data_IF_244304818997
#
_entry.id   IF_244304818997
#
_cell.length_a   1.000
_cell.length_b   1.000
_cell.length_c   1.000
_cell.angle_alpha   90.00
_cell.angle_beta   90.00
_cell.angle_gamma   90.00
#
_symmetry.space_group_name_H-M   'P 1'
#
loop_
_entity.id
_entity.type
_entity.pdbx_description
1 polymer ?
#
# COMPACT_ATOMS: atom_id res chain seq x y z
N UNK A 1 0.64 -10.71 17.22
CA UNK A 1 -0.55 -10.41 16.13
C UNK A 1 0.02 -9.51 14.80
N UNK A 2 1.12 -8.87 15.36
CA UNK A 2 1.38 -7.53 14.59
C UNK A 2 2.20 -8.68 12.75
N UNK A 3 2.93 -9.69 12.97
CA UNK A 3 2.79 -10.39 11.68
C UNK A 3 1.95 -10.51 11.21
N UNK A 4 0.70 -11.14 11.70
CA UNK A 4 -0.68 -11.60 10.93
C UNK A 4 -1.11 -10.48 10.16
N UNK A 5 -0.99 -9.64 11.07
CA UNK A 5 -1.58 -8.10 10.26
C UNK A 5 -1.38 -7.08 9.10
N UNK A 6 0.18 -7.77 9.55
CA UNK A 6 0.88 -7.02 8.30
C UNK A 6 0.64 -7.71 6.98
N UNK A 7 0.80 -9.34 7.18
CA UNK A 7 0.80 -10.26 5.74
C UNK A 7 -0.95 -9.81 5.36
N UNK A 8 -1.76 -9.64 5.99
CA UNK A 8 -2.97 -9.47 5.78
C UNK A 8 -2.79 -7.71 4.76
N UNK A 9 -2.37 -6.59 5.38
CA UNK A 9 -2.20 -5.55 4.84
C UNK A 9 -1.48 -5.54 3.10
N UNK A 10 -0.24 -6.55 3.38
CA UNK A 10 0.23 -6.65 2.36
C UNK A 10 -0.33 -7.43 1.12
N UNK A 11 -1.12 -8.80 1.42
CA UNK A 11 -2.44 -8.92 0.56
C UNK A 11 -2.90 -8.38 0.06
N UNK A 12 -3.69 -7.41 0.55
CA UNK A 12 -4.56 -6.67 0.56
C UNK A 12 -3.80 -5.56 -1.14
N UNK A 13 -3.02 -5.14 -0.72
CA UNK A 13 -2.49 -4.10 -1.68
C UNK A 13 -2.20 -4.91 -2.83
N UNK A 14 -1.87 -6.33 -3.11
CA UNK A 14 -1.68 -7.02 -4.00
C UNK A 14 -3.14 -6.74 -4.67
N UNK A 15 -4.03 -7.59 -3.71
CA UNK A 15 -5.42 -7.30 -4.24
C UNK A 15 -5.86 -5.75 -5.18
N UNK A 16 -5.47 -4.90 -4.29
CA UNK A 16 -6.10 -3.43 -4.56
C UNK A 16 -5.40 -3.41 -5.69
N UNK A 17 -4.28 -3.33 -5.83
CA UNK A 17 -3.51 -3.21 -7.47
C UNK A 17 -3.62 -4.18 -8.60
N UNK A 18 -4.14 -5.04 -8.21
CA UNK A 18 -4.67 -6.22 -9.31
C UNK A 18 -5.62 -5.50 -10.11
N UNK A 19 -6.76 -5.12 -9.40
CA UNK A 19 -7.87 -4.96 -10.30
C UNK A 19 -7.73 -4.04 -11.27
N UNK A 20 -6.97 -2.27 -11.48
CA UNK A 20 -7.03 -2.07 -12.70
C UNK A 20 -5.84 -2.66 -13.90
N UNK A 21 -5.09 -3.10 -13.29
CA UNK A 21 -4.18 -3.88 -13.81
C UNK A 21 -4.56 -5.36 -14.73
N UNK A 22 -5.40 -6.34 -13.88
CA UNK A 22 -6.17 -7.51 -14.62
C UNK A 22 -7.67 -6.37 -15.67
N UNK A 23 -7.71 -5.54 -15.58
CA UNK A 23 -8.89 -4.98 -15.99
C UNK A 23 -8.64 -4.24 -17.59
N UNK A 24 -6.85 -3.67 -17.27
CA UNK A 24 -6.19 -3.40 -18.42
C UNK A 24 -5.65 -4.53 -19.51
N UNK A 25 -5.34 -5.57 -18.87
CA UNK A 25 -4.69 -6.71 -19.42
C UNK A 25 -5.75 -6.84 -20.40
N UNK A 26 -7.18 -7.37 -19.70
CA UNK A 26 -8.21 -8.12 -20.71
C UNK A 26 -9.05 -7.30 -21.46
N UNK A 27 -8.57 -6.13 -21.34
CA UNK A 27 -10.23 -5.08 -22.46
C UNK A 27 -8.67 -4.25 -23.03
N UNK A 28 -7.85 -4.10 -22.70
CA UNK A 28 -7.01 -3.33 -23.19
C UNK A 28 -6.68 -1.88 -23.21
N UNK A 29 -7.57 -1.65 -22.70
CA UNK A 29 -7.79 -0.10 -22.72
C UNK A 29 -8.24 -0.09 -20.57
N UNK A 30 -7.90 1.19 -20.46
CA UNK A 30 -8.12 1.66 -18.66
C UNK A 30 -9.56 2.31 -18.43
N UNK A 31 -9.87 2.36 -17.39
CA UNK A 31 -11.27 1.70 -16.78
C UNK A 31 -11.50 3.47 -16.55
N UNK A 32 -12.87 3.76 -16.84
CA UNK A 32 -13.60 5.05 -16.73
C UNK A 32 -13.78 5.36 -15.21
N UNK A 33 -13.71 6.76 -14.66
CA UNK A 33 -13.68 6.73 -13.40
C UNK A 33 -14.51 6.75 -12.42
N UNK A 34 -15.73 6.57 -13.15
CA UNK A 34 -17.18 6.08 -12.16
C UNK A 34 -17.44 4.59 -12.82
N UNK A 35 -16.86 3.98 -13.45
CA UNK A 35 -16.82 2.39 -13.96
C UNK A 35 -16.71 1.62 -12.46
N UNK A 36 -17.59 0.66 -12.40
CA UNK A 36 -17.60 -0.39 -11.10
C UNK A 36 -16.03 -1.19 -10.86
N UNK A 37 -15.33 -1.11 -11.69
CA UNK A 37 -14.01 -1.69 -11.80
C UNK A 37 -13.22 -0.35 -10.59
N UNK A 38 -13.41 0.89 -11.08
CA UNK A 38 -12.69 1.75 -10.00
C UNK A 38 -13.57 2.03 -8.58
N UNK A 39 -14.53 1.58 -8.98
CA UNK A 39 -15.09 1.88 -7.36
C UNK A 39 -14.79 0.61 -7.07
N UNK A 40 -14.43 -0.71 -7.20
CA UNK A 40 -14.05 -1.72 -6.65
C UNK A 40 -12.12 -1.55 -6.19
N UNK A 41 -11.71 -0.56 -6.58
CA UNK A 41 -9.98 -0.69 -6.53
C UNK A 41 -10.20 0.46 -5.59
N UNK A 42 -10.96 1.58 -5.41
CA UNK A 42 -10.95 2.55 -4.61
C UNK A 42 -11.70 1.69 -3.20
N UNK A 43 -12.97 0.98 -2.79
CA UNK A 43 -12.79 0.47 -1.94
C UNK A 43 -11.94 -0.45 -1.11
N UNK A 44 -11.34 -1.50 -2.69
CA UNK A 44 -10.14 -2.05 -1.86
C UNK A 44 -9.38 -1.42 -1.13
N UNK A 45 -8.47 -0.28 -2.05
CA UNK A 45 -7.28 0.59 -1.54
C UNK A 45 -7.97 1.35 -0.13
N UNK A 46 -9.37 1.84 0.31
CA UNK A 46 -9.51 1.94 1.41
C UNK A 46 -9.40 0.90 2.57
N UNK A 47 -10.18 -0.27 2.03
CA UNK A 47 -9.98 -1.13 3.13
C UNK A 47 -8.32 -1.90 3.67
N UNK A 48 -7.77 -1.42 2.22
CA UNK A 48 -6.06 -1.09 2.50
C UNK A 48 -5.70 -0.80 3.24
N UNK A 49 -5.80 0.69 3.28
CA UNK A 49 -5.29 1.93 3.91
C UNK A 49 -5.60 1.75 5.82
N UNK A 50 -7.12 1.29 5.41
CA UNK A 50 -7.27 0.49 7.28
C UNK A 50 -6.62 -0.28 7.67
N UNK A 51 -6.07 -1.29 7.16
CA UNK A 51 -5.73 -2.83 7.42
C UNK A 51 -4.06 -2.40 7.69
N UNK A 52 -3.41 -1.60 7.21
CA UNK A 52 -1.90 -0.96 7.08
C UNK A 52 -2.19 0.39 8.50
N UNK A 53 -3.34 1.32 8.63
CA UNK A 53 -3.07 1.92 9.80
C UNK A 53 -3.31 0.59 11.11
N UNK A 54 -4.14 -0.10 11.28
CA UNK A 54 -4.34 -0.69 12.44
C UNK A 54 -2.80 -1.79 12.25
N UNK A 55 -2.36 -2.05 11.17
CA UNK A 55 -0.89 -2.72 11.55
C UNK A 55 0.00 -1.88 12.12
N UNK A 56 0.02 -0.69 11.60
CA UNK A 56 0.89 0.17 12.84
C UNK A 56 0.40 1.01 14.12
N UNK A 57 -0.58 0.60 14.59
CA UNK A 57 -1.12 0.65 15.86
C UNK A 57 -0.97 -0.53 16.58
N UNK A 58 -1.15 -1.88 15.81
CA UNK A 58 -0.53 -3.76 16.23
C UNK A 58 0.71 -3.81 16.73
N UNK A 59 1.93 -3.06 16.11
CA UNK A 59 3.13 -2.95 16.38
C UNK A 59 3.45 -2.31 17.55
N UNK A 60 2.60 -1.38 17.89
CA UNK A 60 3.05 -0.54 19.45
C UNK A 60 3.11 -1.40 20.27
N UNK A 61 3.24 -2.36 20.87
CA UNK A 61 2.83 -3.33 21.90
C UNK A 61 4.53 -3.79 21.60
N UNK A 62 4.79 -4.18 20.42
CA UNK A 62 5.73 -5.29 20.04
C UNK A 62 6.90 -4.46 19.94
N UNK A 63 6.90 -2.77 20.13
CA UNK A 63 8.44 -1.87 20.57
C UNK A 63 9.47 -2.13 21.31
N UNK A 64 10.57 -3.24 20.69
CA UNK A 64 11.39 -3.39 22.42
C UNK A 64 11.55 -5.30 22.11
N UNK A 65 10.97 -5.87 21.58
CA UNK A 65 10.74 -7.33 21.12
C UNK A 65 11.91 -7.47 20.22
N UNK A 66 12.81 -9.07 20.66
CA UNK A 66 13.81 -9.01 19.94
C UNK A 66 13.99 -8.85 18.51
N UNK A 67 12.76 -9.41 17.79
CA UNK A 67 12.41 -8.87 16.34
C UNK A 67 12.92 -7.69 16.20
N UNK A 68 12.30 -7.02 16.52
CA UNK A 68 12.31 -4.92 16.81
C UNK A 68 13.66 -4.98 17.44
N UNK A 69 14.58 -5.40 17.87
CA UNK A 69 15.54 -5.44 18.17
C UNK A 69 16.49 -5.33 16.33
N UNK A 70 16.53 -6.74 16.50
CA UNK A 70 17.43 -7.11 15.40
C UNK A 70 16.85 -7.07 14.09
N UNK A 71 15.58 -6.60 13.82
CA UNK A 71 14.93 -5.60 12.68
C UNK A 71 15.74 -4.80 12.68
N UNK A 72 15.78 -3.83 13.55
CA UNK A 72 16.76 -2.68 13.74
C UNK A 72 15.99 -0.97 13.34
N UNK A 73 16.57 -0.11 13.61
CA UNK A 73 15.62 0.90 13.32
C UNK A 73 15.20 0.95 11.53
N UNK A 74 15.80 0.80 11.00
CA UNK A 74 15.31 0.34 9.56
C UNK A 74 14.38 0.30 9.08
N UNK A 75 14.16 -1.53 9.95
CA UNK A 75 12.76 -1.86 9.54
C UNK A 75 12.02 -1.30 9.75
N UNK A 76 11.55 -0.94 11.17
CA UNK A 76 10.35 0.48 11.77
C UNK A 76 10.54 1.60 10.71
N UNK A 77 11.86 2.25 10.15
CA UNK A 77 11.72 3.39 9.62
C UNK A 77 11.35 3.00 7.57
N UNK A 78 11.14 1.97 7.47
CA UNK A 78 11.10 1.48 6.31
C UNK A 78 9.36 1.37 6.43
N UNK A 79 8.64 0.68 7.75
CA UNK A 79 7.43 0.53 7.99
C UNK A 79 7.07 1.72 8.24
N UNK A 80 7.14 3.05 8.52
CA UNK A 80 6.64 4.83 9.16
C UNK A 80 6.67 4.74 7.74
N UNK A 81 7.54 5.09 6.82
CA UNK A 81 7.86 5.85 5.06
C UNK A 81 6.59 5.17 4.28
N UNK A 82 6.90 3.38 4.35
CA UNK A 82 5.65 3.14 3.81
C UNK A 82 4.21 3.69 3.98
N UNK A 83 4.24 3.30 5.25
CA UNK A 83 2.70 4.15 5.76
C UNK A 83 2.31 5.61 5.22
N UNK A 84 3.07 6.36 5.93
CA UNK A 84 3.36 7.85 4.93
C UNK A 84 3.13 7.73 3.58
N UNK A 85 3.53 7.09 2.83
CA UNK A 85 3.50 6.56 1.60
C UNK A 85 2.09 6.51 0.85
N UNK A 86 1.86 4.97 1.91
CA UNK A 86 0.06 4.47 1.47
C UNK A 86 -0.72 5.88 1.48
N UNK A 87 -0.75 7.22 2.66
CA UNK A 87 -1.85 8.12 2.92
C UNK A 87 -1.57 8.85 1.89
N UNK A 88 -0.26 9.54 1.67
CA UNK A 88 -0.28 10.19 0.11
C UNK A 88 -0.85 9.90 -1.30
N UNK A 89 -0.46 7.99 -1.61
CA UNK A 89 -1.07 7.58 -2.62
C UNK A 89 -2.66 7.48 -2.42
N UNK A 90 -3.01 6.87 -1.31
CA UNK A 90 -4.70 7.12 -1.15
C UNK A 90 -5.28 8.49 -1.58
N UNK A 91 -4.19 9.57 -1.38
CA UNK A 91 -4.83 11.15 -1.32
C UNK A 91 -4.82 11.41 -2.84
N UNK A 92 -4.03 10.89 -3.87
CA UNK A 92 -3.68 10.80 -4.89
C UNK A 92 -4.97 9.75 -5.54
N UNK A 93 -5.32 8.91 -5.14
CA UNK A 93 -6.63 8.19 -5.79
C UNK A 93 -7.83 8.54 -5.54
N UNK A 94 -8.13 9.26 -4.36
CA UNK A 94 -9.19 9.68 -4.50
C UNK A 94 -9.63 11.26 -5.10
N UNK A 95 -8.59 12.00 -5.19
CA UNK A 95 -8.36 13.24 -6.24
C UNK A 95 -8.54 12.64 -7.41
N UNK A 96 -8.10 11.26 -7.64
CA UNK A 96 -8.69 10.93 -9.40
C UNK A 96 -10.29 10.27 -9.68
N UNK A 97 -10.71 10.64 -8.55
CA UNK A 97 -12.31 10.16 -8.57
C UNK A 97 -12.66 11.38 -9.33
N UNK A 98 -12.82 12.60 -9.25
CA UNK A 98 -13.31 13.65 -9.56
C UNK A 98 -13.30 13.67 -11.53
N UNK A 99 -14.62 13.14 -11.89
CA UNK A 99 -14.23 13.45 -13.66
C UNK A 99 -13.92 14.95 -13.98
N UNK A 100 -13.91 15.85 -13.08
CA UNK A 100 -13.54 16.97 -13.67
C UNK A 100 -11.73 17.85 -13.46
N UNK A 101 -10.86 16.73 -12.62
CA UNK A 101 -9.66 16.87 -12.30
C UNK A 101 -8.99 17.40 -13.60
N UNK A 102 -7.97 18.51 -13.27
CA UNK A 102 -7.28 18.84 -14.49
C UNK A 102 -5.96 17.98 -14.04
N UNK A 103 -5.22 17.67 -15.65
CA UNK A 103 -4.09 17.05 -15.47
C UNK A 103 -3.77 15.71 -15.18
N UNK A 104 -5.32 15.19 -15.48
CA UNK A 104 -5.81 13.56 -14.93
C UNK A 104 -4.30 12.28 -15.41
N UNK A 105 -3.51 12.61 -17.12
CA UNK A 105 -2.64 12.03 -16.70
C UNK A 105 -1.48 11.90 -16.51
N UNK A 106 -1.29 13.41 -15.76
CA UNK A 106 -0.20 13.20 -14.97
C UNK A 106 0.16 13.16 -13.10
N UNK A 107 -1.69 13.21 -12.84
CA UNK A 107 -1.60 12.24 -11.49
C UNK A 107 -2.22 11.17 -11.65
N UNK A 108 -2.61 10.35 -12.52
CA UNK A 108 -2.32 9.11 -12.62
C UNK A 108 -1.08 8.27 -12.78
N UNK A 109 0.06 9.10 -13.87
CA UNK A 109 1.84 8.62 -13.47
C UNK A 109 1.98 8.59 -11.89
N UNK A 110 1.57 9.90 -11.32
CA UNK A 110 2.28 10.44 -9.82
C UNK A 110 1.11 8.60 -8.65
N UNK A 111 0.18 8.99 -9.25
CA UNK A 111 -0.54 7.50 -8.28
C UNK A 111 0.13 6.32 -8.42
N UNK A 112 0.20 5.83 -10.02
CA UNK A 112 1.19 4.59 -9.92
C UNK A 112 2.75 4.53 -9.50
N UNK A 113 3.34 5.37 -10.19
CA UNK A 113 4.73 5.67 -9.57
C UNK A 113 4.59 5.86 -7.80
N UNK A 114 3.93 6.51 -7.09
CA UNK A 114 3.42 6.25 -5.63
C UNK A 114 3.21 4.66 -5.27
N UNK A 115 2.62 3.79 -6.42
CA UNK A 115 1.64 2.72 -5.78
C UNK A 115 3.49 1.70 -5.89
N UNK A 116 4.35 1.77 -7.15
CA UNK A 116 5.81 1.23 -7.17
C UNK A 116 6.42 1.51 -6.15
N UNK A 117 6.44 2.58 -5.63
CA UNK A 117 7.23 3.12 -4.59
C UNK A 117 7.25 2.26 -3.19
N UNK A 118 5.63 2.72 -3.07
CA UNK A 118 4.97 1.60 -1.82
C UNK A 118 5.42 0.32 -2.03
N UNK A 119 5.17 -0.33 -2.55
CA UNK A 119 5.45 -1.71 -3.40
C UNK A 119 6.48 -2.13 -3.09
N UNK A 120 7.71 -1.28 -3.05
CA UNK A 120 9.23 -1.78 -2.97
C UNK A 120 9.55 -1.19 -1.21
N UNK A 121 8.96 -0.46 -1.21
CA UNK A 121 9.19 0.34 0.50
C UNK A 121 8.71 -1.00 1.27
N UNK A 122 7.82 -1.52 1.05
CA UNK A 122 7.26 -2.65 1.87
C UNK A 122 7.81 -3.91 2.06
N UNK A 123 8.38 -4.12 0.34
CA UNK A 123 9.02 -5.34 0.26
C UNK A 123 10.51 -5.46 0.98
N UNK A 124 10.66 -3.87 1.10
CA UNK A 124 12.45 -4.13 1.93
C UNK A 124 11.66 -3.73 3.59
N UNK A 125 10.78 -3.43 3.73
CA UNK A 125 10.82 -3.75 5.19
C UNK A 125 10.39 -5.10 5.46
N UNK A 126 9.36 -6.24 4.57
CA UNK A 126 9.50 -6.95 5.19
C UNK A 126 10.67 -7.94 4.96
N UNK A 127 11.31 -7.89 4.21
CA UNK A 127 12.88 -8.48 4.05
C UNK A 127 13.38 -8.24 5.40
N UNK A 128 13.96 -7.03 5.85
CA UNK A 128 14.53 -6.11 6.93
C UNK A 128 14.00 -7.08 7.89
N UNK A 129 12.93 -7.45 8.36
CA UNK A 129 11.96 -7.88 9.47
C UNK A 129 12.35 -9.59 8.82
N UNK A 130 12.25 -10.26 8.30
CA UNK A 130 12.58 -11.45 8.07
C UNK A 130 14.40 -11.93 8.16
N UNK A 131 15.09 -11.25 7.66
CA UNK A 131 16.68 -11.14 8.12
C UNK A 131 17.25 -10.83 9.29
N UNK A 132 16.32 -10.42 10.18
CA UNK A 132 16.20 -10.06 11.35
C UNK A 132 15.70 -11.19 12.50
N UNK A 133 14.95 -11.98 11.76
CA UNK A 133 14.40 -12.93 12.89
C UNK A 133 15.12 -14.69 12.47
N UNK A 134 16.17 -13.87 11.96
CA UNK A 134 17.55 -15.39 11.01
C UNK A 134 18.52 -15.26 11.70
N UNK A 135 18.81 -14.21 12.31
CA UNK A 135 19.89 -13.59 12.89
C UNK A 135 19.85 -13.65 14.65
#
# INVERSE_FOLDING_TARGET
MASVSGWIAAALILLAASVPLLFRARNHRRATPESPTIKLHVLAGLVTSIAAFLHTGLVLPELGSEASVGGGTLGFLAGAIAFLVMIAHAGLGLGLRDPKVRDRAQRRRRHATTGVVLAVIVLVHVVLLLRARQG
#
